data_IF_874041865346
#
_entry.id   IF_874041865346
#
_cell.length_a   1.000
_cell.length_b   1.000
_cell.length_c   1.000
_cell.angle_alpha   90.00
_cell.angle_beta   90.00
_cell.angle_gamma   90.00
#
_symmetry.space_group_name_H-M   'P 1'
#
loop_
_entity.id
_entity.type
_entity.pdbx_description
1 polymer ?
#
# COMPACT_ATOMS: atom_id res chain seq x y z
N UNK A 1 -0.92 10.54 6.54
CA UNK A 1 -0.59 10.48 5.18
C UNK A 1 1.09 11.43 5.10
N UNK A 2 1.10 12.35 5.95
CA UNK A 2 2.72 12.88 5.36
C UNK A 2 3.92 12.33 6.07
N UNK A 3 3.43 11.53 6.95
CA UNK A 3 4.62 10.42 7.86
C UNK A 3 4.88 9.77 6.87
N UNK A 4 4.21 8.79 5.86
CA UNK A 4 4.32 7.45 5.34
C UNK A 4 4.98 7.92 4.12
N UNK A 5 5.10 8.93 3.33
CA UNK A 5 5.94 9.71 2.49
C UNK A 5 7.01 9.82 2.95
N UNK A 6 7.13 10.74 3.53
CA UNK A 6 8.92 10.84 4.17
C UNK A 6 9.57 10.02 4.73
N UNK A 7 8.69 8.55 5.01
CA UNK A 7 9.51 7.54 5.96
C UNK A 7 9.98 6.49 4.49
N UNK A 8 8.96 6.60 3.39
CA UNK A 8 9.30 6.28 1.87
C UNK A 8 10.69 6.43 1.58
N UNK A 9 10.67 8.06 1.15
CA UNK A 9 11.30 9.01 0.89
C UNK A 9 12.94 8.70 1.65
N UNK A 10 13.03 8.27 3.11
CA UNK A 10 13.96 8.12 3.79
C UNK A 10 14.55 6.77 3.78
N UNK A 11 13.87 5.84 3.54
CA UNK A 11 13.75 4.80 3.27
C UNK A 11 14.31 4.52 1.75
N UNK A 12 14.27 5.10 0.94
CA UNK A 12 14.37 4.91 -0.71
C UNK A 12 16.14 5.17 -0.78
N UNK A 13 16.35 6.65 0.10
CA UNK A 13 17.68 7.11 0.34
C UNK A 13 18.91 6.62 0.89
N UNK A 14 17.87 5.97 2.03
CA UNK A 14 19.30 4.59 2.30
C UNK A 14 19.34 3.42 1.98
N UNK A 15 18.74 3.48 0.37
CA UNK A 15 19.40 1.95 -0.45
C UNK A 15 18.39 0.98 -0.01
N UNK A 16 17.39 1.15 0.44
CA UNK A 16 16.52 0.26 1.33
C UNK A 16 15.13 -0.20 0.18
N UNK A 17 15.19 -1.22 -0.65
CA UNK A 17 13.71 -1.49 -1.48
C UNK A 17 12.47 -1.50 -0.86
N UNK A 18 12.16 -0.54 -1.10
CA UNK A 18 10.98 -0.05 -0.90
C UNK A 18 10.16 0.48 -2.05
N UNK A 19 9.10 -0.31 -2.42
CA UNK A 19 8.07 0.45 -3.43
C UNK A 19 6.63 0.22 -2.76
N UNK A 20 5.62 1.24 -3.74
CA UNK A 20 4.57 1.74 -2.79
C UNK A 20 3.84 1.61 -4.64
N UNK A 21 2.62 0.64 -4.44
CA UNK A 21 1.84 1.53 -5.44
C UNK A 21 0.46 1.55 -5.62
N UNK A 22 -0.69 2.12 -5.85
CA UNK A 22 -1.69 2.19 -5.60
C UNK A 22 -2.69 1.83 -6.28
N UNK A 23 -3.66 0.83 -6.07
CA UNK A 23 -4.64 0.16 -7.11
C UNK A 23 -5.83 0.11 -6.85
N UNK A 24 -7.01 0.94 -7.82
CA UNK A 24 -7.91 1.60 -7.72
C UNK A 24 -8.82 0.41 -8.21
N UNK A 25 -8.97 -0.64 -8.25
CA UNK A 25 -9.46 -2.03 -8.72
C UNK A 25 -10.74 -2.15 -7.78
N UNK A 26 -10.96 -3.65 -7.65
CA UNK A 26 -11.96 -3.83 -6.34
C UNK A 26 -10.91 -4.73 -5.67
N UNK A 27 -11.28 -3.81 -4.13
CA UNK A 27 -10.39 -4.57 -3.29
C UNK A 27 -10.83 -5.89 -2.79
N UNK A 28 -10.00 -6.90 -2.73
CA UNK A 28 -10.43 -8.32 -1.84
C UNK A 28 -10.38 -7.35 -0.49
N UNK A 29 -9.96 -8.64 0.38
CA UNK A 29 -9.42 -8.59 2.12
C UNK A 29 -8.24 -7.76 2.29
N UNK A 30 -8.30 -6.92 3.47
CA UNK A 30 -6.88 -6.52 3.71
C UNK A 30 -6.01 -7.66 4.32
N UNK A 31 -5.03 -7.47 4.17
CA UNK A 31 -4.01 -8.54 4.54
C UNK A 31 -2.43 -8.26 3.92
N UNK A 32 -1.68 -8.87 4.73
CA UNK A 32 -0.30 -8.87 5.14
C UNK A 32 0.71 -10.30 4.58
N UNK A 33 0.90 -10.19 3.56
CA UNK A 33 2.02 -11.54 3.56
C UNK A 33 3.28 -11.23 3.78
N UNK A 34 4.22 -12.36 4.08
CA UNK A 34 5.39 -12.69 4.26
C UNK A 34 6.00 -13.58 2.98
N UNK A 35 6.10 -13.01 1.51
CA UNK A 35 6.11 -14.08 0.38
C UNK A 35 5.46 -14.92 0.77
N UNK A 36 5.58 -16.09 0.43
CA UNK A 36 4.75 -17.12 -0.41
C UNK A 36 4.60 -18.07 1.08
N UNK A 37 5.17 -17.87 2.42
CA UNK A 37 5.17 -18.72 3.59
C UNK A 37 3.77 -18.29 4.53
N UNK A 38 3.37 -16.84 4.79
CA UNK A 38 2.57 -16.73 6.03
C UNK A 38 2.27 -15.70 5.64
N UNK A 39 0.63 -15.15 6.11
CA UNK A 39 0.18 -13.98 5.69
C UNK A 39 -0.89 -13.68 6.94
N UNK A 40 -1.21 -12.41 7.41
CA UNK A 40 -1.84 -11.71 8.26
C UNK A 40 -3.23 -11.32 7.43
N UNK A 41 -4.59 -12.08 7.94
CA UNK A 41 -5.61 -11.76 7.58
C UNK A 41 -6.53 -10.58 8.43
N UNK A 42 -6.51 -9.38 8.12
CA UNK A 42 -7.34 -8.41 8.89
C UNK A 42 -8.53 -8.11 8.87
N UNK A 43 -9.01 -8.46 9.72
CA UNK A 43 -10.95 -8.28 10.02
C UNK A 43 -11.04 -7.30 10.42
N UNK A 44 -11.64 -6.00 9.54
CA UNK A 44 -11.65 -4.88 10.30
C UNK A 44 -13.18 -4.35 10.98
N UNK A 45 -13.55 -5.73 11.29
CA UNK A 45 -14.67 -5.64 12.34
C UNK A 45 -14.40 -4.80 13.94
N UNK A 46 -15.34 -4.98 14.67
CA UNK A 46 -15.45 -4.19 15.92
C UNK A 46 -15.47 -5.45 17.29
N UNK A 47 -14.23 -5.94 17.55
CA UNK A 47 -13.01 -5.13 17.63
C UNK A 47 -12.23 -5.69 15.94
N UNK A 48 -10.77 -4.75 16.50
CA UNK A 48 -10.34 -5.15 14.45
C UNK A 48 -9.35 -6.94 15.06
N UNK A 49 -9.49 -7.58 14.64
CA UNK A 49 -8.36 -8.78 14.57
C UNK A 49 -7.47 -9.09 13.70
N UNK A 50 -6.99 -9.57 13.97
CA UNK A 50 -5.67 -10.26 12.81
C UNK A 50 -5.80 -11.82 13.07
N UNK A 51 -6.07 -12.62 11.75
CA UNK A 51 -5.30 -13.64 12.06
C UNK A 51 -4.41 -14.17 11.14
N UNK A 52 -3.40 -14.83 11.87
CA UNK A 52 -2.12 -15.21 11.32
C UNK A 52 -2.21 -16.90 10.51
N UNK A 53 -1.89 -16.76 9.56
CA UNK A 53 -2.30 -18.43 8.63
C UNK A 53 -0.89 -18.68 7.83
N UNK A 54 -0.38 -19.58 8.04
CA UNK A 54 0.91 -20.29 7.36
C UNK A 54 0.45 -21.08 6.30
N UNK A 55 1.63 -21.15 5.50
CA UNK A 55 1.75 -22.40 4.23
C UNK A 55 1.27 -23.63 4.93
N UNK A 56 1.83 -24.05 5.55
CA UNK A 56 2.01 -25.31 6.21
C UNK A 56 0.27 -25.80 6.43
N UNK A 57 -0.34 -24.57 7.04
CA UNK A 57 -2.07 -24.97 7.48
C UNK A 57 -2.86 -24.91 6.08
N UNK A 58 -2.49 -23.74 5.18
CA UNK A 58 -3.37 -23.95 4.00
C UNK A 58 -2.66 -22.87 2.88
N UNK A 59 -1.39 -24.07 2.16
CA UNK A 59 -0.88 -23.51 1.15
C UNK A 59 -1.96 -22.40 0.05
N UNK A 60 -2.86 -23.21 -0.47
CA UNK A 60 -4.04 -22.58 -1.49
C UNK A 60 -4.52 -21.33 -1.51
N UNK A 61 -4.53 -21.09 0.11
CA UNK A 61 -4.80 -19.48 0.35
C UNK A 61 -3.66 -18.57 0.43
N UNK A 62 -2.82 -18.97 0.75
CA UNK A 62 -1.26 -18.21 0.68
C UNK A 62 -1.00 -17.58 -0.83
N UNK A 63 -0.62 -18.91 -1.85
CA UNK A 63 -0.66 -19.14 -3.15
C UNK A 63 -1.68 -17.90 -3.78
N UNK A 64 -3.04 -18.30 -3.66
CA UNK A 64 -4.05 -17.03 -4.03
C UNK A 64 -3.79 -15.78 -3.79
N UNK A 65 -3.64 -15.89 -2.59
CA UNK A 65 -3.25 -14.15 -1.98
C UNK A 65 -2.37 -13.72 -2.61
N UNK A 66 -1.23 -14.17 -2.74
CA UNK A 66 -0.07 -13.48 -3.41
C UNK A 66 -0.08 -13.52 -4.95
N UNK A 67 -0.43 -14.29 -5.66
CA UNK A 67 -1.15 -14.05 -7.27
C UNK A 67 -2.05 -12.95 -7.34
N UNK A 68 -2.82 -12.84 -6.67
CA UNK A 68 -4.09 -12.01 -6.42
C UNK A 68 -3.37 -10.60 -6.45
N UNK A 69 -2.34 -10.51 -5.49
CA UNK A 69 -1.42 -9.22 -5.49
C UNK A 69 -0.82 -9.28 -5.97
N UNK A 70 0.20 -10.23 -6.97
CA UNK A 70 1.10 -9.74 -7.90
C UNK A 70 0.24 -9.10 -9.43
N UNK A 71 -0.63 -10.02 -9.37
CA UNK A 71 -1.87 -8.83 -10.33
C UNK A 71 -1.67 -7.90 -10.17
N UNK A 72 -2.71 -7.74 -8.96
CA UNK A 72 -3.17 -6.12 -8.68
C UNK A 72 -1.85 -5.17 -8.68
N UNK A 73 -0.62 -5.78 -8.04
CA UNK A 73 0.60 -4.90 -8.21
C UNK A 73 0.86 -4.91 -9.88
N UNK A 74 0.92 -5.35 -10.43
CA UNK A 74 1.25 -5.38 -11.86
C UNK A 74 0.53 -3.77 -12.28
N UNK A 75 -0.74 -3.76 -12.27
CA UNK A 75 -1.73 -2.96 -12.51
C UNK A 75 -2.56 -1.78 -12.11
N UNK A 76 -1.54 -1.82 -10.77
CA UNK A 76 -0.78 -0.36 -9.69
C UNK A 76 -0.08 0.58 -9.95
N UNK A 77 -0.76 1.85 -10.09
CA UNK A 77 0.18 2.76 -10.28
C UNK A 77 1.11 3.64 -9.02
N UNK A 78 2.58 3.44 -9.31
CA UNK A 78 3.28 3.92 -8.55
C UNK A 78 2.99 4.93 -7.25
N UNK A 79 3.27 5.34 -6.55
CA UNK A 79 3.02 6.08 -5.26
C UNK A 79 3.30 7.82 -5.94
N UNK A 80 4.81 7.34 -6.66
CA UNK A 80 6.04 8.24 -7.07
C UNK A 80 5.21 8.61 -8.21
N UNK A 81 4.42 8.32 -9.15
CA UNK A 81 3.61 8.40 -10.61
C UNK A 81 2.11 8.83 -10.30
N UNK A 82 1.35 9.33 -8.96
CA UNK A 82 0.21 9.61 -8.77
C UNK A 82 0.55 11.34 -9.32
N UNK A 83 -0.55 11.38 -9.46
CA UNK A 83 -1.12 13.10 -10.21
C UNK A 83 -2.29 13.47 -9.02
N UNK A 84 -2.64 14.83 -9.34
CA UNK A 84 -3.62 15.36 -7.77
C UNK A 84 -5.02 14.88 -8.45
N UNK A 85 -5.16 14.31 -9.30
CA UNK A 85 -6.65 13.78 -10.25
C UNK A 85 -6.50 12.59 -9.49
N UNK A 86 -5.71 11.33 -9.44
CA UNK A 86 -5.73 10.24 -8.58
C UNK A 86 -5.27 10.29 -7.03
N UNK A 87 -5.30 11.45 -6.59
CA UNK A 87 -5.13 11.63 -5.14
C UNK A 87 -6.83 12.22 -4.98
N UNK A 88 -7.49 12.90 -5.67
CA UNK A 88 -8.97 12.59 -5.97
C UNK A 88 -9.73 11.42 -5.65
N UNK A 89 -9.40 10.60 -6.91
CA UNK A 89 -10.17 9.83 -6.97
C UNK A 89 -10.15 8.54 -6.44
N UNK A 90 -9.33 8.52 -4.76
CA UNK A 90 -9.32 8.15 -3.56
C UNK A 90 -9.42 8.81 -2.52
N UNK A 91 -10.62 10.02 -2.79
CA UNK A 91 -11.02 10.47 -1.72
C UNK A 91 -9.87 11.50 -0.59
N UNK A 92 -9.21 11.82 -1.12
CA UNK A 92 -8.29 12.38 -0.55
C UNK A 92 -8.13 13.70 -1.31
N UNK A 93 -8.22 14.74 -0.48
CA UNK A 93 -8.36 16.53 -0.84
C UNK A 93 -6.77 16.30 -0.53
N UNK A 94 -6.68 16.95 -2.72
CA UNK A 94 -5.45 17.44 -2.93
C UNK A 94 -4.54 18.55 -2.83
N UNK A 95 -5.36 19.48 -2.12
CA UNK A 95 -5.20 20.72 -1.53
C UNK A 95 -3.93 20.80 -0.43
N UNK A 96 -3.84 20.12 0.50
CA UNK A 96 -2.71 19.76 1.80
C UNK A 96 -1.64 19.31 1.09
N UNK A 97 -1.50 18.70 -0.20
CA UNK A 97 0.43 17.93 -0.35
C UNK A 97 0.43 19.60 -1.39
N UNK A 98 -0.22 19.97 -2.41
CA UNK A 98 0.24 20.94 -3.64
C UNK A 98 0.19 22.36 -2.89
N UNK A 99 -0.34 22.86 -1.82
CA UNK A 99 0.08 24.29 -0.78
C UNK A 99 1.75 24.20 -0.37
N UNK A 100 1.88 23.18 -0.19
CA UNK A 100 3.22 22.81 0.78
C UNK A 100 4.37 22.52 0.13
N UNK A 101 3.95 21.68 -0.94
CA UNK A 101 5.21 22.05 -2.02
C UNK A 101 5.69 23.08 -2.68
N UNK A 102 4.74 23.89 -3.11
CA UNK A 102 4.90 25.52 -3.37
C UNK A 102 5.66 26.71 -2.05
N UNK A 103 5.04 26.41 -0.84
CA UNK A 103 5.96 26.83 0.03
C UNK A 103 6.96 26.19 0.59
N UNK A 104 7.53 25.52 -0.24
CA UNK A 104 9.39 24.93 -0.08
C UNK A 104 9.99 25.79 -1.27
N UNK A 105 10.07 26.31 -1.91
CA UNK A 105 10.60 27.56 -2.97
C UNK A 105 10.89 28.46 -2.03
N UNK A 106 10.05 29.14 -1.08
CA UNK A 106 10.24 30.28 -0.70
C UNK A 106 11.21 30.64 0.48
N UNK A 107 11.63 29.28 0.66
CA UNK A 107 12.54 29.67 1.80
C UNK A 107 14.07 29.74 1.94
#
# INVERSE_FOLDING_TARGET
>A
LMGMMTMFFDLRARGKKFDGKLYAGPKTYNQVSFNNESMALIIAENPVTATWITREFNPDLIDNAVESFDKDWEMAKSILDLTPDDYKAFGAEPEGLIRKALSREEG
#
